data_IF_185309575501
#
_entry.id   IF_185309575501
#
_cell.length_a   1.000
_cell.length_b   1.000
_cell.length_c   1.000
_cell.angle_alpha   90.00
_cell.angle_beta   90.00
_cell.angle_gamma   90.00
#
_symmetry.space_group_name_H-M   'P 1'
#
loop_
_entity.id
_entity.type
_entity.pdbx_description
1 polymer ?
#
# COMPACT_ATOMS: atom_id res chain seq x y z
N UNK A 1 16.69 19.52 12.41
CA UNK A 1 16.03 20.45 13.67
C UNK A 1 14.43 20.67 13.39
N UNK A 2 14.45 20.33 12.07
CA UNK A 2 12.57 20.15 11.42
C UNK A 2 11.64 19.36 11.98
N UNK A 3 12.75 17.85 11.88
CA UNK A 3 11.89 17.33 12.47
C UNK A 3 11.27 16.95 13.96
N UNK A 4 11.59 17.81 14.71
CA UNK A 4 10.70 17.78 16.31
C UNK A 4 9.82 18.87 16.33
N UNK A 5 9.49 19.43 15.41
CA UNK A 5 8.15 20.68 15.02
C UNK A 5 7.12 20.01 15.05
N UNK A 6 7.50 19.10 13.74
CA UNK A 6 5.94 17.68 13.41
C UNK A 6 5.42 17.10 14.52
N UNK A 7 6.41 16.17 15.55
CA UNK A 7 5.79 15.54 16.52
C UNK A 7 5.00 15.99 17.59
N UNK A 8 4.91 17.72 17.46
CA UNK A 8 4.13 18.59 18.25
C UNK A 8 2.59 18.80 18.06
N UNK A 9 2.43 18.63 16.61
CA UNK A 9 1.41 19.53 16.08
C UNK A 9 -0.03 18.29 16.11
N UNK A 10 0.15 17.07 16.04
CA UNK A 10 -0.87 16.10 16.59
C UNK A 10 -1.27 16.02 17.73
N UNK A 11 -1.88 17.02 18.13
CA UNK A 11 -2.93 16.72 19.32
C UNK A 11 -3.31 15.07 19.27
N UNK A 12 -3.06 14.20 20.24
CA UNK A 12 -4.11 13.27 20.42
C UNK A 12 -5.50 13.03 20.52
N UNK A 13 -5.74 12.35 19.37
CA UNK A 13 -7.28 11.88 19.25
C UNK A 13 -7.60 10.39 19.54
N UNK A 14 -8.04 10.80 21.37
CA UNK A 14 -8.10 9.46 22.18
C UNK A 14 -9.08 8.76 21.26
N UNK A 15 -10.40 9.32 20.68
CA UNK A 15 -11.58 8.94 20.13
C UNK A 15 -11.32 7.74 18.98
N UNK A 16 -10.21 8.21 18.01
CA UNK A 16 -9.46 7.86 16.57
C UNK A 16 -9.08 6.65 17.42
N UNK A 17 -7.93 6.27 18.04
CA UNK A 17 -7.25 5.87 19.01
C UNK A 17 -7.52 4.68 19.21
N UNK A 18 -8.36 4.71 20.30
CA UNK A 18 -9.39 3.93 20.45
C UNK A 18 -10.49 3.02 19.76
N UNK A 19 -11.29 3.95 18.46
CA UNK A 19 -11.67 2.60 17.44
C UNK A 19 -10.49 2.20 16.66
N UNK A 20 -9.79 2.83 16.41
CA UNK A 20 -8.55 2.20 16.14
C UNK A 20 -7.83 0.58 16.79
N UNK A 21 -7.67 0.79 17.93
CA UNK A 21 -7.71 -0.42 19.54
C UNK A 21 -8.56 -1.53 19.45
N UNK A 22 -9.51 -1.07 19.24
CA UNK A 22 -10.60 -2.16 19.00
C UNK A 22 -10.77 -2.52 17.93
N UNK A 23 -10.83 -2.15 16.63
CA UNK A 23 -10.43 -2.68 15.16
C UNK A 23 -9.13 -3.69 15.43
N UNK A 24 -7.99 -3.29 15.63
CA UNK A 24 -6.80 -4.32 15.87
C UNK A 24 -7.33 -5.68 16.52
N UNK A 25 -7.93 -5.53 17.74
CA UNK A 25 -8.67 -6.34 18.39
C UNK A 25 -9.84 -7.34 17.42
N UNK A 26 -10.45 -6.67 16.14
CA UNK A 26 -10.93 -7.57 15.90
C UNK A 26 -10.90 -8.22 14.22
N UNK A 27 -9.42 -7.56 13.65
CA UNK A 27 -8.69 -8.05 12.66
C UNK A 27 -7.67 -8.41 12.82
N UNK A 28 -7.14 -8.32 14.01
CA UNK A 28 -5.29 -9.16 13.96
C UNK A 28 -4.37 -8.47 13.31
N UNK A 29 -4.67 -7.54 12.18
CA UNK A 29 -3.74 -7.39 11.26
C UNK A 29 -3.75 -5.98 10.92
N UNK A 30 -1.96 -5.29 10.74
CA UNK A 30 -2.32 -3.80 10.52
C UNK A 30 -2.83 -3.69 9.48
N UNK A 31 -2.75 -3.70 8.26
CA UNK A 31 -3.48 -2.92 6.89
C UNK A 31 -4.96 -2.89 7.02
N UNK A 32 -5.78 -3.94 7.27
CA UNK A 32 -7.15 -4.56 7.63
C UNK A 32 -7.45 -3.41 8.84
N UNK A 33 -6.79 -3.36 9.75
CA UNK A 33 -7.29 -2.80 10.77
C UNK A 33 -7.10 -1.12 10.55
N UNK A 34 -6.40 -0.46 10.17
CA UNK A 34 -6.00 0.68 9.36
C UNK A 34 -7.28 1.35 8.71
N UNK A 35 -7.64 -0.02 7.99
CA UNK A 35 -8.07 0.78 6.72
C UNK A 35 -9.40 0.71 7.04
N UNK A 36 -10.16 -0.33 8.04
CA UNK A 36 -11.68 -0.55 8.79
C UNK A 36 -11.60 0.54 9.72
N UNK A 37 -10.69 1.11 10.55
CA UNK A 37 -10.35 2.33 11.60
C UNK A 37 -10.71 3.75 10.51
N UNK A 38 -10.44 3.66 9.80
CA UNK A 38 -10.29 4.83 8.65
C UNK A 38 -11.66 5.22 8.20
N UNK A 39 -12.55 3.78 7.78
CA UNK A 39 -14.30 3.79 7.17
C UNK A 39 -14.68 4.03 8.16
N UNK A 40 -14.78 3.37 9.44
CA UNK A 40 -15.38 3.68 10.82
C UNK A 40 -15.29 5.11 11.08
N UNK A 41 -14.49 5.60 11.24
CA UNK A 41 -14.19 7.08 11.76
C UNK A 41 -14.78 8.08 10.63
N UNK A 42 -14.72 8.12 8.95
CA UNK A 42 -15.33 8.78 8.18
C UNK A 42 -16.75 8.37 7.87
N UNK A 43 -17.23 7.23 8.16
CA UNK A 43 -18.60 6.86 8.24
C UNK A 43 -18.88 6.44 6.51
N UNK A 44 -17.56 5.41 6.52
CA UNK A 44 -17.15 5.09 4.67
C UNK A 44 -18.21 3.39 4.50
N UNK A 45 -19.37 3.22 4.28
CA UNK A 45 -19.47 1.75 3.92
C UNK A 45 -18.95 1.30 2.71
N UNK A 46 -17.89 1.27 2.48
CA UNK A 46 -16.67 0.65 1.37
C UNK A 46 -15.87 -0.92 1.88
N UNK A 47 -16.61 -1.73 2.85
CA UNK A 47 -16.11 -2.81 2.85
C UNK A 47 -14.69 -3.84 2.16
N UNK A 48 -15.28 -3.64 1.27
CA UNK A 48 -14.32 -4.28 0.03
C UNK A 48 -12.99 -3.61 -0.08
N UNK A 49 -12.58 -2.53 0.56
CA UNK A 49 -11.64 -1.82 0.44
C UNK A 49 -10.71 -2.66 2.00
N UNK A 50 -10.93 -3.24 3.22
CA UNK A 50 -10.95 -3.97 4.11
C UNK A 50 -10.67 -5.17 3.73
N UNK A 51 -10.85 -5.99 2.21
CA UNK A 51 -10.56 -7.22 1.80
C UNK A 51 -9.16 -7.04 0.84
N UNK A 52 -9.45 -5.80 -0.08
CA UNK A 52 -8.31 -5.20 -0.55
C UNK A 52 -6.92 -4.90 -0.09
N UNK A 53 -6.94 -4.70 1.26
CA UNK A 53 -5.83 -4.30 2.39
C UNK A 53 -5.25 -5.59 3.03
N UNK A 54 -6.12 -7.01 2.69
CA UNK A 54 -5.67 -8.12 3.39
C UNK A 54 -4.34 -8.58 3.04
N UNK A 55 -3.78 -8.32 2.01
CA UNK A 55 -2.47 -8.75 1.24
C UNK A 55 -1.44 -7.95 1.52
N UNK A 56 -1.59 -6.97 2.42
CA UNK A 56 -0.91 -5.92 2.74
C UNK A 56 0.06 -6.04 4.31
N UNK A 57 -0.16 -6.56 5.05
CA UNK A 57 0.38 -6.81 6.67
C UNK A 57 1.92 -7.54 5.97
N UNK A 58 2.70 -7.15 6.95
CA UNK A 58 4.15 -7.08 6.69
C UNK A 58 4.69 -6.80 5.74
N UNK A 59 4.31 -5.46 5.53
CA UNK A 59 5.15 -4.75 4.46
C UNK A 59 4.61 -5.19 3.16
N UNK A 60 3.45 -5.12 2.48
CA UNK A 60 3.05 -5.31 0.87
C UNK A 60 3.34 -6.95 1.08
N UNK A 61 2.44 -7.85 0.77
CA UNK A 61 2.88 -8.94 0.75
C UNK A 61 3.64 -9.88 1.34
N UNK A 62 4.19 -9.17 2.94
CA UNK A 62 4.80 -9.81 4.31
C UNK A 62 5.96 -9.84 3.42
N UNK A 63 6.70 -8.80 2.85
CA UNK A 63 7.83 -8.24 2.15
C UNK A 63 8.99 -7.09 2.76
N UNK A 64 8.34 -7.13 4.10
CA UNK A 64 9.10 -6.02 5.24
C UNK A 64 9.29 -4.67 4.53
N UNK A 65 8.65 -4.15 3.78
CA UNK A 65 8.46 -2.59 2.97
C UNK A 65 7.47 -1.76 3.66
N UNK A 66 6.94 -1.37 2.78
CA UNK A 66 5.97 0.11 3.65
C UNK A 66 4.93 -0.63 4.25
N UNK A 67 4.32 0.00 5.25
CA UNK A 67 3.96 -0.46 6.35
C UNK A 67 2.69 -0.07 5.70
N UNK A 68 1.90 -1.44 6.63
CA UNK A 68 0.20 -1.32 6.57
C UNK A 68 -0.71 0.10 7.13
N UNK A 69 -0.01 0.79 8.12
CA UNK A 69 -0.03 1.96 8.57
C UNK A 69 -0.28 3.29 7.27
N UNK A 70 1.01 2.84 6.22
CA UNK A 70 0.70 3.69 5.33
C UNK A 70 -0.06 3.08 3.94
N UNK A 71 0.39 2.18 3.65
CA UNK A 71 -0.53 1.50 2.97
C UNK A 71 -1.87 1.41 2.39
N UNK A 72 -2.92 1.70 3.95
CA UNK A 72 -3.86 1.59 3.64
C UNK A 72 -4.51 3.60 3.58
N UNK A 73 -4.18 4.11 4.04
CA UNK A 73 -4.22 5.60 3.91
C UNK A 73 -4.11 6.22 2.56
N UNK A 74 -3.29 5.48 1.91
CA UNK A 74 -2.89 6.06 0.54
C UNK A 74 -3.97 5.32 -0.43
N UNK A 75 -4.28 4.33 -0.16
CA UNK A 75 -5.51 3.39 -0.81
C UNK A 75 -6.61 4.51 -0.91
N UNK A 76 -7.04 5.15 0.71
CA UNK A 76 -8.35 6.18 0.70
C UNK A 76 -8.08 7.09 0.80
N UNK A 77 -6.56 7.95 0.43
CA UNK A 77 -6.37 9.07 -0.60
C UNK A 77 -6.84 9.00 -1.86
N UNK A 78 -6.39 7.55 -2.77
CA UNK A 78 -7.17 7.02 -4.26
C UNK A 78 -8.61 7.63 -4.33
N UNK A 79 -9.22 6.63 -3.19
CA UNK A 79 -11.00 6.89 -3.29
C UNK A 79 -11.01 8.36 -3.36
N UNK A 80 -10.71 9.02 -2.66
CA UNK A 80 -10.90 10.72 -2.08
C UNK A 80 -10.71 11.59 -3.56
N UNK A 81 -9.38 11.41 -3.90
CA UNK A 81 -9.07 12.39 -4.90
C UNK A 81 -8.46 11.82 -6.44
N UNK A 82 -8.20 10.42 -5.99
CA UNK A 82 -8.19 9.69 -7.84
C UNK A 82 -6.67 10.09 -8.42
N UNK A 83 -6.93 10.42 -9.66
CA UNK A 83 -5.63 11.21 -10.71
C UNK A 83 -6.21 12.47 -10.86
N UNK A 84 -7.26 13.20 -10.08
CA UNK A 84 -7.45 14.79 -10.57
C UNK A 84 -6.41 15.90 -10.60
N UNK A 85 -6.29 16.33 -11.54
CA UNK A 85 -4.97 17.24 -11.85
C UNK A 85 -5.98 18.76 -12.01
N UNK A 86 -5.22 19.56 -11.13
CA UNK A 86 -5.48 21.20 -10.74
C UNK A 86 -4.08 21.62 -11.90
N UNK A 87 -4.36 22.60 -12.73
CA UNK A 87 -3.70 23.23 -13.29
C UNK A 87 -2.58 22.44 -14.61
N UNK A 88 -2.74 21.20 -14.55
CA UNK A 88 -2.04 20.39 -15.74
C UNK A 88 -0.43 19.81 -15.02
N UNK A 89 -0.41 20.18 -13.65
CA UNK A 89 0.91 19.64 -13.15
C UNK A 89 0.77 18.34 -12.36
N UNK A 90 1.33 17.80 -11.26
CA UNK A 90 1.07 16.45 -10.73
C UNK A 90 -0.72 16.71 -9.59
N UNK A 91 -1.31 15.35 -10.22
CA UNK A 91 -2.70 15.42 -9.58
C UNK A 91 -2.27 15.34 -7.41
N UNK A 92 -3.25 15.85 -7.27
CA UNK A 92 -3.27 16.74 -5.62
C UNK A 92 -3.32 15.54 -4.95
N UNK A 93 -3.44 13.69 -5.52
CA UNK A 93 -2.65 12.89 -4.36
C UNK A 93 -1.34 13.01 -4.28
N UNK A 94 -0.77 13.36 -5.01
CA UNK A 94 1.07 13.27 -4.80
C UNK A 94 1.24 14.08 -3.81
N UNK A 95 0.74 15.65 -3.80
CA UNK A 95 1.33 16.19 -2.26
C UNK A 95 0.46 15.68 -1.11
N UNK A 96 -0.71 15.30 -1.20
CA UNK A 96 -1.31 15.02 -0.06
C UNK A 96 -0.08 13.23 0.23
N UNK A 97 -0.50 12.47 -0.62
CA UNK A 97 0.36 11.41 -0.24
C UNK A 97 1.56 11.67 -0.14
N UNK A 98 2.79 12.35 -0.44
CA UNK A 98 4.03 13.04 0.28
C UNK A 98 3.69 13.53 1.74
N UNK A 99 2.65 14.43 1.88
CA UNK A 99 2.42 14.52 3.63
C UNK A 99 2.34 13.54 4.12
N UNK A 100 1.53 12.90 3.95
CA UNK A 100 1.20 11.72 4.94
C UNK A 100 2.61 10.93 4.99
N UNK A 101 2.98 10.54 4.14
CA UNK A 101 4.09 9.56 4.22
C UNK A 101 5.56 10.92 4.78
N UNK A 102 5.49 11.81 4.89
CA UNK A 102 6.35 12.35 5.75
C UNK A 102 6.33 12.74 7.16
N UNK A 103 4.65 12.94 7.59
CA UNK A 103 4.51 12.60 8.77
C UNK A 103 4.37 11.29 9.55
N UNK A 104 4.15 10.29 8.41
CA UNK A 104 4.53 8.79 9.19
C UNK A 104 6.20 8.83 9.15
N UNK A 105 6.39 9.27 8.57
CA UNK A 105 8.21 9.31 8.91
C UNK A 105 8.48 10.15 10.11
N UNK A 106 7.77 11.22 10.07
CA UNK A 106 8.41 11.67 11.36
C UNK A 106 7.83 11.39 12.80
N UNK A 107 6.83 10.49 12.52
CA UNK A 107 5.87 9.82 14.18
C UNK A 107 7.06 8.47 14.46
N UNK A 108 7.69 7.99 13.29
CA UNK A 108 7.73 6.35 13.13
C UNK A 108 9.60 5.92 12.55
N UNK A 109 9.67 7.56 12.07
CA UNK A 109 11.22 7.38 11.44
C UNK A 109 11.91 6.52 10.27
N UNK A 110 10.46 5.84 9.86
CA UNK A 110 10.80 5.09 8.69
C UNK A 110 9.35 4.57 8.12
N UNK A 111 9.17 4.01 6.73
CA UNK A 111 8.04 3.92 6.30
C UNK A 111 7.84 2.16 5.95
N UNK A 112 9.24 1.77 6.34
CA UNK A 112 9.61 0.17 6.26
C UNK A 112 9.11 -0.51 7.62
N UNK A 113 8.56 -1.37 6.99
CA UNK A 113 7.65 -2.02 8.19
C UNK A 113 8.88 -3.22 8.90
N UNK A 114 9.81 -3.98 8.02
CA UNK A 114 10.96 -4.56 8.78
C UNK A 114 11.70 -3.43 10.14
N UNK A 115 12.07 -2.52 9.40
CA UNK A 115 12.26 -1.49 10.57
C UNK A 115 11.17 -1.08 11.78
N UNK A 116 10.46 -0.85 11.73
CA UNK A 116 9.46 -0.52 12.45
C UNK A 116 9.46 -1.95 13.46
N UNK A 117 9.20 -3.07 12.75
CA UNK A 117 8.83 -4.12 13.63
C UNK A 117 9.95 -4.49 14.15
N UNK A 118 11.02 -4.24 14.27
CA UNK A 118 12.32 -4.58 14.51
C UNK A 118 12.55 -6.11 14.80
N UNK A 119 13.35 -6.68 15.30
CA UNK A 119 13.56 -8.04 15.74
C UNK A 119 12.59 -8.84 16.69
N UNK A 120 11.94 -8.33 17.30
CA UNK A 120 10.79 -8.79 18.40
C UNK A 120 9.81 -9.78 18.05
N UNK A 121 9.76 -10.90 18.49
CA UNK A 121 8.57 -11.44 17.91
C UNK A 121 7.19 -11.07 18.11
N UNK A 122 7.12 -10.85 19.31
CA UNK A 122 5.72 -10.07 19.73
C UNK A 122 5.55 -8.67 18.99
N UNK A 123 4.53 -8.33 18.12
CA UNK A 123 4.27 -6.98 17.56
C UNK A 123 3.74 -5.56 18.17
N UNK A 124 4.85 -5.56 19.43
CA UNK A 124 4.27 -4.37 19.79
C UNK A 124 4.74 -2.83 19.58
N UNK A 125 5.34 -3.38 18.45
CA UNK A 125 6.02 -2.24 17.15
C UNK A 125 5.02 -1.19 16.30
N UNK A 126 4.68 -2.64 15.79
CA UNK A 126 3.27 -2.17 14.98
C UNK A 126 2.26 -1.95 15.76
N UNK A 127 1.78 -1.68 16.89
CA UNK A 127 0.76 -1.23 17.49
C UNK A 127 0.60 0.50 17.54
N UNK A 128 1.58 1.74 18.05
CA UNK A 128 1.72 2.83 17.62
C UNK A 128 1.44 3.06 16.12
N UNK A 129 2.10 2.63 14.70
CA UNK A 129 1.66 2.75 13.49
C UNK A 129 0.09 2.65 13.24
N UNK A 130 -0.14 1.06 13.71
CA UNK A 130 -1.59 0.97 13.24
C UNK A 130 -2.67 2.07 14.17
N UNK A 131 -2.07 2.10 15.13
CA UNK A 131 -3.61 3.20 16.34
C UNK A 131 -3.43 4.94 16.12
N UNK A 132 -1.72 5.39 14.97
CA UNK A 132 -2.10 6.60 14.62
C UNK A 132 -2.45 7.19 13.46
N UNK A 133 -1.80 6.15 12.41
CA UNK A 133 -2.56 6.28 11.02
C UNK A 133 -3.65 6.82 10.25
N UNK A 134 -4.60 6.66 11.74
CA UNK A 134 -6.19 6.91 10.95
C UNK A 134 -5.94 8.60 11.69
N UNK A 135 -5.45 9.66 12.45
CA UNK A 135 -5.03 9.92 12.76
C UNK A 135 -4.17 11.27 11.89
N UNK A 136 -3.23 10.74 11.00
CA UNK A 136 -2.27 10.77 10.23
C UNK A 136 -2.96 11.16 8.85
N UNK A 137 -3.69 10.20 8.67
CA UNK A 137 -4.99 10.46 7.11
C UNK A 137 -5.83 11.27 7.70
N UNK A 138 -6.91 11.89 8.46
CA UNK A 138 -7.57 13.02 8.90
C UNK A 138 -6.98 13.97 8.78
N UNK A 139 -6.05 14.48 9.06
CA UNK A 139 -5.29 15.55 9.01
C UNK A 139 -4.88 15.92 7.95
N UNK A 140 -3.97 14.87 6.99
CA UNK A 140 -3.56 14.64 6.16
C UNK A 140 -4.88 15.39 4.95
N UNK A 141 -6.24 14.77 5.13
CA UNK A 141 -7.59 14.74 4.25
C UNK A 141 -7.89 16.31 4.86
N UNK A 142 -8.33 16.70 5.70
CA UNK A 142 -8.55 18.12 5.72
C UNK A 142 -7.63 19.16 6.00
N UNK A 143 -6.20 18.72 6.19
CA UNK A 143 -5.10 19.89 5.73
C UNK A 143 -5.25 20.74 4.64
N UNK A 144 -4.85 21.86 4.37
CA UNK A 144 -4.20 22.61 3.29
C UNK A 144 -2.78 22.20 3.27
N UNK A 145 -1.83 20.89 2.46
CA UNK A 145 -0.91 20.69 2.21
C UNK A 145 -0.59 21.61 0.96
N UNK A 146 -0.94 22.10 0.53
CA UNK A 146 0.08 22.92 -0.48
C UNK A 146 0.60 22.33 -2.08
N UNK A 147 2.25 22.82 -1.94
CA UNK A 147 2.93 21.82 -2.57
C UNK A 147 4.04 21.01 -1.61
N UNK A 148 3.77 19.90 -0.68
CA UNK A 148 4.04 19.19 0.25
C UNK A 148 5.61 18.87 -0.50
N UNK A 149 5.66 18.27 -1.74
CA UNK A 149 6.41 17.69 -2.33
C UNK A 149 7.79 18.93 -2.66
N UNK A 150 9.04 18.57 -2.70
CA UNK A 150 10.06 19.42 -2.70
C UNK A 150 9.96 20.10 -4.29
N UNK A 151 10.61 21.91 -4.61
CA UNK A 151 10.45 22.07 -5.96
C UNK A 151 11.29 21.73 -7.03
N UNK A 152 12.23 20.72 -6.46
CA UNK A 152 13.10 20.25 -7.68
C UNK A 152 12.52 18.77 -7.82
N UNK A 153 12.44 18.09 -6.73
CA UNK A 153 11.44 16.77 -6.82
C UNK A 153 10.37 16.30 -7.55
N UNK A 154 9.63 17.83 -7.34
CA UNK A 154 8.61 18.29 -8.10
C UNK A 154 8.62 18.33 -9.76
N UNK A 155 9.46 18.70 -10.07
CA UNK A 155 9.70 19.23 -11.60
C UNK A 155 9.96 17.56 -12.12
N UNK A 156 10.87 16.98 -11.54
CA UNK A 156 11.08 15.63 -12.02
C UNK A 156 9.82 14.67 -12.30
N UNK A 157 9.01 14.55 -10.99
CA UNK A 157 7.85 13.98 -11.16
C UNK A 157 6.71 14.19 -12.14
N UNK A 158 6.25 15.72 -12.09
CA UNK A 158 5.79 16.09 -13.46
C UNK A 158 5.89 15.97 -14.79
N UNK A 159 7.47 15.87 -14.96
CA UNK A 159 8.28 15.16 -16.52
C UNK A 159 7.64 13.50 -16.32
N UNK A 160 7.63 12.93 -15.66
CA UNK A 160 7.51 11.35 -15.87
C UNK A 160 6.19 11.03 -16.00
N UNK A 161 5.41 11.80 -14.89
CA UNK A 161 4.08 11.71 -14.85
C UNK A 161 3.45 12.24 -16.15
N UNK A 162 3.86 13.26 -16.92
CA UNK A 162 3.39 13.40 -18.38
C UNK A 162 3.94 12.62 -19.50
N UNK A 163 5.38 12.04 -19.29
CA UNK A 163 5.50 10.95 -19.95
C UNK A 163 4.51 9.16 -19.79
N UNK A 164 4.28 9.21 -18.73
CA UNK A 164 3.24 7.94 -18.42
C UNK A 164 1.97 8.21 -18.89
N UNK A 165 1.45 9.70 -18.80
CA UNK A 165 -0.04 9.86 -19.42
C UNK A 165 0.14 9.76 -20.86
N UNK A 166 0.89 10.37 -21.48
CA UNK A 166 1.30 10.22 -22.77
C UNK A 166 1.49 8.89 -23.50
N UNK A 167 1.79 8.24 -22.78
CA UNK A 167 2.30 6.86 -22.99
C UNK A 167 0.95 5.78 -22.45
N UNK A 168 -0.15 6.38 -22.02
CA UNK A 168 -1.29 5.73 -21.50
C UNK A 168 -0.64 4.82 -20.52
N UNK A 169 0.09 4.53 -19.35
CA UNK A 169 0.57 3.81 -18.67
C UNK A 169 0.24 4.66 -17.10
N UNK A 170 -0.81 3.58 -16.47
CA UNK A 170 -0.33 3.78 -15.13
C UNK A 170 0.16 2.03 -13.93
N UNK A 171 1.48 1.97 -13.64
CA UNK A 171 1.84 0.86 -13.52
C UNK A 171 0.91 -0.32 -12.64
N UNK A 172 0.36 0.48 -11.43
CA UNK A 172 -0.49 -0.17 -10.90
C UNK A 172 -1.86 -0.90 -12.15
N UNK A 173 -2.25 0.40 -12.09
CA UNK A 173 -4.20 0.11 -12.60
C UNK A 173 -3.50 -0.55 -14.54
N UNK A 174 -2.48 -1.17 -14.65
CA UNK A 174 -2.56 -1.81 -16.02
C UNK A 174 -2.86 -3.01 -15.72
N UNK A 175 -2.18 -3.25 -14.44
CA UNK A 175 -1.90 -4.64 -13.87
C UNK A 175 -3.62 -5.15 -13.64
N UNK A 176 -4.52 -4.04 -12.89
CA UNK A 176 -6.07 -4.09 -12.65
C UNK A 176 -6.65 -4.43 -14.29
N UNK A 177 -6.13 -4.11 -15.64
CA UNK A 177 -6.80 -3.64 -16.62
C UNK A 177 -6.69 -5.44 -17.54
N UNK A 178 -5.30 -5.96 -17.08
CA UNK A 178 -4.91 -7.21 -17.41
C UNK A 178 -5.33 -8.82 -16.12
N UNK A 179 -5.72 -7.77 -15.31
CA UNK A 179 -6.77 -9.01 -14.35
C UNK A 179 -8.29 -9.19 -15.18
N UNK A 180 -8.76 -7.72 -16.15
CA UNK A 180 -10.22 -8.18 -16.28
C UNK A 180 -11.05 -7.12 -15.87
N UNK A 181 -10.72 -6.23 -14.94
CA UNK A 181 -11.12 -4.83 -14.45
C UNK A 181 -10.91 -3.85 -15.51
N UNK A 182 -12.10 -3.20 -15.74
CA UNK A 182 -12.31 -1.57 -16.19
C UNK A 182 -12.37 -0.58 -15.37
N UNK A 183 -11.86 0.15 -15.56
CA UNK A 183 -12.09 1.94 -15.15
C UNK A 183 -13.64 2.58 -15.25
N UNK A 184 -14.12 1.41 -16.37
CA UNK A 184 -15.39 2.08 -16.59
C UNK A 184 -16.60 1.04 -15.93
N UNK A 185 -16.31 0.20 -15.22
CA UNK A 185 -17.15 -0.84 -14.63
C UNK A 185 -16.53 -0.72 -13.11
N UNK A 186 -14.92 -0.62 -12.75
CA UNK A 186 -14.72 -0.45 -11.45
C UNK A 186 -14.23 0.60 -11.18
N UNK A 187 -14.27 1.96 -11.54
CA UNK A 187 -13.91 3.32 -11.25
C UNK A 187 -13.02 3.48 -10.10
N UNK A 188 -13.84 2.87 -8.66
CA UNK A 188 -13.38 3.19 -7.43
C UNK A 188 -12.08 2.67 -7.10
N UNK A 189 -11.87 1.42 -7.81
CA UNK A 189 -10.97 0.45 -8.08
C UNK A 189 -10.14 1.06 -8.48
N UNK A 190 -9.99 1.45 -9.69
CA UNK A 190 -8.76 2.36 -9.98
C UNK A 190 -8.52 3.45 -9.50
N UNK A 191 -9.13 4.11 -8.55
CA UNK A 191 -8.95 4.99 -7.85
C UNK A 191 -8.36 4.90 -6.42
N UNK A 192 -8.57 3.53 -5.87
CA UNK A 192 -7.88 3.30 -4.94
C UNK A 192 -6.67 2.56 -4.87
N UNK A 193 -5.85 2.12 -6.54
CA UNK A 193 -4.77 1.75 -6.64
C UNK A 193 -3.71 3.53 -7.37
N UNK A 194 -4.58 5.03 -7.69
CA UNK A 194 -4.00 5.37 -8.05
C UNK A 194 -2.91 5.78 -7.17
N UNK A 195 -2.69 6.09 -6.24
CA UNK A 195 -1.20 6.87 -5.56
C UNK A 195 0.06 5.28 -5.89
N UNK A 196 -0.19 4.45 -6.27
CA UNK A 196 0.58 3.37 -6.64
C UNK A 196 0.85 3.53 -8.41
N UNK A 197 2.09 4.33 -8.23
CA UNK A 197 2.63 4.79 -9.40
C UNK A 197 4.32 5.12 -9.06
N UNK A 198 4.67 4.34 -9.60
CA UNK A 198 6.56 4.85 -9.62
C UNK A 198 6.98 3.59 -8.50
N UNK A 199 6.30 3.04 -7.83
CA UNK A 199 6.96 2.53 -6.84
C UNK A 199 6.23 3.38 -5.56
N UNK A 200 5.23 3.90 -5.45
CA UNK A 200 4.36 4.87 -4.50
C UNK A 200 4.88 5.77 -4.91
N UNK A 201 4.09 6.91 -5.31
CA UNK A 201 4.11 8.45 -5.85
C UNK A 201 5.43 8.86 -6.57
N UNK A 202 6.18 8.19 -6.86
CA UNK A 202 7.25 8.09 -7.92
C UNK A 202 8.38 8.23 -6.73
N UNK A 203 8.33 7.53 -5.44
CA UNK A 203 9.38 7.65 -4.22
C UNK A 203 10.22 6.45 -4.44
N UNK A 204 10.42 5.50 -5.69
CA UNK A 204 11.09 4.21 -5.92
C UNK A 204 10.81 3.00 -5.01
N UNK A 205 9.78 2.88 -4.59
CA UNK A 205 9.14 2.27 -3.23
C UNK A 205 8.75 1.17 -3.78
N UNK A 206 8.05 0.50 -3.41
CA UNK A 206 7.79 -1.25 -3.92
C UNK A 206 7.31 -0.94 -5.15
N UNK A 207 7.34 -1.87 -6.22
CA UNK A 207 6.65 -1.86 -7.39
C UNK A 207 5.09 -1.54 -7.34
N UNK A 208 4.45 -0.88 -8.02
CA UNK A 208 3.14 -0.67 -8.14
C UNK A 208 2.07 -1.47 -9.01
N UNK A 209 3.20 -2.21 -9.77
CA UNK A 209 2.63 -3.15 -10.51
C UNK A 209 2.29 -4.37 -9.37
N UNK A 210 3.22 -4.60 -8.91
CA UNK A 210 3.55 -5.56 -7.34
C UNK A 210 2.52 -5.44 -6.35
N UNK A 211 2.39 -3.96 -6.14
CA UNK A 211 1.19 -3.87 -5.29
C UNK A 211 -0.16 -3.92 -5.60
N UNK A 212 -0.45 -4.04 -7.00
CA UNK A 212 -1.36 -3.80 -7.86
C UNK A 212 -1.73 -5.65 -7.61
N UNK A 213 -1.28 -6.17 -7.63
CA UNK A 213 -1.44 -7.68 -7.58
C UNK A 213 -1.69 -8.46 -6.58
N UNK A 214 -0.75 -7.85 -5.05
CA UNK A 214 -0.82 -8.14 -3.70
C UNK A 214 -2.37 -7.92 -3.25
N UNK A 215 -2.78 -6.54 -3.99
CA UNK A 215 -4.14 -5.93 -3.85
C UNK A 215 -5.58 -6.68 -4.19
N UNK A 216 -5.05 -7.19 -5.36
CA UNK A 216 -6.08 -8.44 -5.95
C UNK A 216 -6.38 -9.92 -5.71
N UNK A 217 -5.66 -9.96 -5.24
CA UNK A 217 -5.19 -11.54 -4.22
C UNK A 217 -6.70 -11.34 -2.62
N UNK A 218 -6.12 -10.09 -2.26
CA UNK A 218 -6.93 -9.48 -1.08
C UNK A 218 -8.18 -9.10 -1.38
N UNK A 219 -8.84 -8.75 -2.63
CA UNK A 219 -9.93 -8.51 -2.78
C UNK A 219 -10.57 -9.43 -3.08
N UNK A 220 -9.77 -10.96 -3.97
CA UNK A 220 -10.52 -12.19 -4.10
C UNK A 220 -10.71 -13.09 -3.03
N UNK A 221 -9.69 -13.09 -2.22
CA UNK A 221 -9.34 -14.14 -1.51
C UNK A 221 -9.91 -13.56 -0.07
N UNK A 222 -9.37 -12.15 0.64
CA UNK A 222 -9.43 -11.43 2.22
C UNK A 222 -10.71 -11.86 2.51
N UNK A 223 -10.79 -11.40 3.64
CA UNK A 223 -12.15 -11.61 4.48
C UNK A 223 -12.39 -9.73 4.71
N UNK A 224 -13.39 -9.81 5.64
CA UNK A 224 -13.74 -7.90 5.92
C UNK A 224 -13.94 -8.41 7.40
N UNK A 225 -13.60 -9.00 8.36
CA UNK A 225 -14.01 -9.45 9.89
C UNK A 225 -13.22 -10.74 9.82
N UNK A 226 -12.44 -10.31 11.19
CA UNK A 226 -12.00 -11.81 11.82
C UNK A 226 -12.77 -12.02 12.90
N UNK A 227 -12.29 -13.45 13.55
CA UNK A 227 -12.99 -13.45 14.85
C UNK A 227 -12.20 -13.35 16.19
N UNK A 228 -12.88 -12.66 17.38
CA UNK A 228 -12.43 -12.52 18.32
C UNK A 228 -11.53 -13.93 18.54
N UNK A 229 -11.93 -15.05 18.45
CA UNK A 229 -11.25 -16.23 18.70
C UNK A 229 -10.10 -16.63 18.13
N UNK A 230 -10.09 -16.14 17.12
CA UNK A 230 -8.71 -16.40 15.76
C UNK A 230 -8.00 -15.26 16.70
N UNK A 231 -8.04 -14.30 16.70
CA UNK A 231 -7.32 -13.21 16.90
C UNK A 231 -5.96 -13.36 18.28
N UNK A 232 -7.36 -14.17 19.09
CA UNK A 232 -7.08 -14.43 20.72
C UNK A 232 -5.86 -15.75 20.39
N UNK A 233 -6.05 -16.83 19.28
CA UNK A 233 -5.12 -18.14 19.04
C UNK A 233 -3.87 -17.36 17.93
N UNK A 234 -4.15 -15.97 17.12
CA UNK A 234 -3.17 -15.73 16.73
C UNK A 234 -2.17 -15.04 17.23
N UNK A 235 -2.36 -14.06 18.17
CA UNK A 235 -1.60 -14.07 19.77
C UNK A 235 -1.02 -14.87 20.44
N UNK A 236 -1.60 -15.94 20.62
CA UNK A 236 -1.11 -16.99 21.62
C UNK A 236 0.09 -17.88 21.05
N UNK A 237 -0.24 -17.62 19.62
CA UNK A 237 0.69 -18.14 18.84
C UNK A 237 1.75 -18.01 18.31
N UNK A 238 1.70 -16.36 18.42
CA UNK A 238 2.77 -15.72 18.56
C UNK A 238 3.61 -15.43 19.96
N UNK A 239 3.05 -15.32 20.46
CA UNK A 239 3.99 -15.66 21.83
C UNK A 239 4.15 -16.67 22.95
N UNK A 240 4.24 -18.28 22.20
CA UNK A 240 4.63 -19.18 22.31
C UNK A 240 5.46 -19.69 20.99
N UNK A 241 5.88 -18.95 20.49
CA UNK A 241 6.76 -18.73 19.00
C UNK A 241 6.48 -19.89 18.24
N UNK A 242 5.66 -19.72 17.98
CA UNK A 242 4.50 -20.64 16.94
C UNK A 242 4.28 -19.86 15.18
N UNK A 243 3.82 -20.79 14.11
CA UNK A 243 3.69 -19.92 13.10
C UNK A 243 2.12 -19.30 13.12
N UNK A 244 2.69 -18.16 13.58
CA UNK A 244 1.44 -16.88 13.81
C UNK A 244 0.61 -17.04 12.55
N UNK A 245 1.47 -16.84 11.33
CA UNK A 245 1.59 -16.63 9.89
C UNK A 245 0.47 -17.86 9.11
N UNK A 246 0.26 -19.06 9.90
CA UNK A 246 -0.39 -20.63 9.34
C UNK A 246 -1.78 -19.74 8.66
N UNK A 247 -1.83 -20.12 7.56
CA UNK A 247 -3.33 -20.13 6.62
C UNK A 247 -4.29 -20.50 7.28
N UNK A 248 -4.63 -21.58 8.08
CA UNK A 248 -5.73 -21.97 8.40
C UNK A 248 -6.16 -21.27 9.34
N UNK A 249 -5.43 -20.59 10.24
CA UNK A 249 -6.42 -19.01 10.95
C UNK A 249 -7.23 -18.38 10.43
N UNK A 250 -6.52 -17.96 9.40
CA UNK A 250 -8.03 -16.71 8.75
C UNK A 250 -7.91 -16.30 7.70
N UNK A 251 -8.38 -16.01 6.41
CA UNK A 251 -7.85 -15.40 5.47
C UNK A 251 -7.13 -14.63 4.96
N UNK A 252 -7.02 -13.30 6.25
CA UNK A 252 -6.04 -12.62 6.20
C UNK A 252 -4.70 -13.23 6.03
N UNK A 253 -4.32 -14.16 6.65
CA UNK A 253 -2.86 -15.04 6.53
C UNK A 253 -2.98 -15.36 5.18
N UNK A 254 -4.51 -16.27 4.61
CA UNK A 254 -4.02 -16.73 3.45
C UNK A 254 -3.33 -15.70 2.36
N UNK A 255 -4.50 -14.47 2.10
CA UNK A 255 -3.95 -13.15 1.64
C UNK A 255 -2.57 -12.87 1.80
N UNK A 256 -2.26 -13.13 2.59
CA UNK A 256 -0.39 -12.24 3.39
C UNK A 256 0.30 -13.38 2.22
N UNK A 257 0.01 -14.71 2.91
CA UNK A 257 0.87 -15.96 2.23
C UNK A 257 1.03 -16.29 0.61
N UNK A 258 -0.09 -15.62 -0.12
CA UNK A 258 -0.14 -15.55 -1.37
C UNK A 258 0.95 -14.31 -1.85
N UNK A 259 0.76 -13.19 -1.49
CA UNK A 259 1.77 -11.77 -1.30
C UNK A 259 2.73 -12.25 -1.46
N UNK A 260 3.19 -12.81 -0.80
CA UNK A 260 4.34 -13.49 -0.36
C UNK A 260 5.26 -14.32 -1.43
N UNK A 261 4.09 -15.48 -1.42
CA UNK A 261 4.19 -16.14 -2.88
C UNK A 261 4.59 -15.46 -4.49
N UNK A 262 4.28 -14.23 -3.85
CA UNK A 262 3.74 -13.62 -5.37
C UNK A 262 5.01 -12.85 -4.93
N UNK A 263 5.83 -12.32 -3.98
CA UNK A 263 6.88 -11.44 -3.78
C UNK A 263 7.98 -12.32 -4.10
N UNK A 264 8.19 -13.68 -3.97
CA UNK A 264 9.10 -14.57 -4.42
C UNK A 264 9.42 -14.68 -5.84
N UNK A 265 8.23 -14.97 -6.35
CA UNK A 265 8.39 -14.71 -7.75
C UNK A 265 8.52 -13.60 -8.41
N UNK A 266 7.95 -12.61 -8.35
CA UNK A 266 8.85 -11.22 -8.76
C UNK A 266 10.29 -11.19 -8.24
N UNK A 267 10.29 -11.22 -7.00
CA UNK A 267 11.65 -11.10 -6.54
C UNK A 267 13.03 -11.93 -7.72
N UNK A 268 12.22 -13.43 -7.62
CA UNK A 268 13.25 -14.25 -8.88
C UNK A 268 13.11 -13.54 -10.65
N UNK A 269 12.06 -12.79 -11.40
CA UNK A 269 11.89 -12.42 -12.63
C UNK A 269 12.30 -10.83 -12.51
N UNK A 270 12.54 -9.91 -11.55
CA UNK A 270 13.07 -9.14 -11.86
C UNK A 270 13.96 -8.60 -11.00
N UNK A 271 14.47 -9.17 -10.15
CA UNK A 271 15.50 -9.21 -9.35
C UNK A 271 15.34 -8.39 -7.81
N UNK A 272 14.20 -7.58 -7.88
CA UNK A 272 13.90 -6.68 -6.55
C UNK A 272 12.44 -6.79 -6.66
N UNK A 273 11.87 -6.43 -5.49
CA UNK A 273 10.60 -5.76 -5.48
C UNK A 273 10.50 -4.24 -5.64
N UNK A 274 11.56 -3.70 -5.38
CA UNK A 274 11.62 -2.11 -5.50
C UNK A 274 11.91 -1.63 -6.74
N UNK A 275 11.31 -0.29 -6.77
CA UNK A 275 10.90 -0.05 -8.50
C UNK A 275 12.24 0.82 -8.90
N UNK A 276 12.90 1.31 -7.92
CA UNK A 276 14.21 2.00 -8.10
C UNK A 276 15.30 1.41 -8.55
N UNK A 277 15.24 -0.09 -8.04
CA UNK A 277 15.92 -1.32 -7.85
C UNK A 277 15.77 -1.51 -9.23
N UNK A 278 14.94 -2.35 -9.74
CA UNK A 278 14.32 -2.82 -10.82
C UNK A 278 14.41 -1.79 -11.80
N UNK A 279 14.19 -0.58 -11.85
CA UNK A 279 13.96 0.33 -13.35
C UNK A 279 15.75 0.97 -13.51
N UNK A 280 16.58 0.98 -12.24
CA UNK A 280 18.01 1.49 -12.15
C UNK A 280 17.89 3.45 -12.29
N UNK A 281 16.63 3.19 -11.74
CA UNK A 281 16.24 5.05 -11.70
C UNK A 281 15.86 5.96 -10.48
N UNK A 282 16.54 7.15 -9.79
CA UNK A 282 15.83 7.84 -8.71
C UNK A 282 15.22 8.97 -9.12
N UNK A 283 13.63 8.35 -9.63
CA UNK A 283 12.60 9.36 -10.23
C UNK A 283 12.71 11.10 -9.07
N UNK A 284 13.20 10.81 -8.63
CA UNK A 284 13.50 12.29 -7.06
C UNK A 284 14.65 13.01 -8.15
N UNK A 285 15.43 12.66 -8.87
CA UNK A 285 16.49 13.37 -9.77
C UNK A 285 16.17 13.53 -10.76
N UNK A 286 15.77 14.46 -11.63
CA UNK A 286 15.87 14.56 -13.08
C UNK A 286 16.46 14.17 -14.05
N UNK A 287 17.65 13.61 -13.62
CA UNK A 287 18.73 12.91 -14.48
C UNK A 287 18.51 11.27 -14.58
N UNK A 288 17.44 10.87 -13.25
CA UNK A 288 16.93 9.57 -13.09
C UNK A 288 15.88 9.49 -14.14
N UNK A 289 14.97 10.60 -14.05
CA UNK A 289 13.81 10.59 -14.81
C UNK A 289 14.23 10.29 -16.56
N UNK A 290 15.13 11.01 -17.10
CA UNK A 290 15.75 11.52 -18.18
C UNK A 290 15.97 9.66 -18.39
N UNK A 291 16.93 9.13 -17.63
CA UNK A 291 17.95 7.81 -17.97
C UNK A 291 16.34 6.65 -17.94
N UNK A 292 15.12 7.04 -17.37
CA UNK A 292 13.82 6.24 -17.41
C UNK A 292 13.53 6.45 -18.59
N UNK A 293 13.10 8.00 -19.91
CA UNK A 293 12.37 8.10 -20.98
C UNK A 293 13.23 7.68 -21.69
N UNK A 294 15.03 7.86 -21.85
CA UNK A 294 16.06 7.97 -23.02
C UNK A 294 15.97 6.65 -23.20
N UNK A 295 16.12 5.00 -22.06
CA UNK A 295 16.44 4.05 -22.51
C UNK A 295 15.40 2.91 -22.27
N UNK A 296 14.08 3.52 -22.73
CA UNK A 296 12.73 3.09 -22.43
C UNK A 296 12.37 2.15 -21.51
N UNK A 297 12.39 2.84 -19.98
CA UNK A 297 12.38 1.64 -19.36
C UNK A 297 10.80 1.00 -19.51
N UNK A 298 10.28 2.24 -19.54
CA UNK A 298 8.69 1.81 -19.99
C UNK A 298 8.20 0.61 -20.19
N UNK A 299 8.38 0.49 -21.84
CA UNK A 299 8.43 -0.51 -22.33
C UNK A 299 8.50 -2.27 -21.63
N UNK A 300 9.60 -2.13 -20.69
CA UNK A 300 10.28 -3.21 -19.67
C UNK A 300 8.77 -3.61 -18.61
N UNK A 301 8.41 -1.92 -18.24
CA UNK A 301 7.17 -2.12 -16.83
C UNK A 301 5.87 -2.50 -16.98
N UNK A 302 6.04 -2.31 -18.59
CA UNK A 302 4.67 -2.62 -19.19
C UNK A 302 4.43 -4.40 -19.44
N UNK A 303 5.49 -4.60 -19.86
CA UNK A 303 6.15 -6.07 -19.98
C UNK A 303 5.71 -6.74 -18.90
N UNK A 304 6.80 -6.37 -17.55
CA UNK A 304 6.76 -6.53 -16.48
C UNK A 304 5.35 -6.65 -15.59
N UNK A 305 4.20 -5.85 -16.26
CA UNK A 305 2.72 -5.43 -15.31
C UNK A 305 1.71 -6.71 -16.10
N UNK A 306 1.92 -7.15 -16.75
CA UNK A 306 1.13 -8.10 -17.69
C UNK A 306 1.58 -9.70 -17.72
N UNK A 307 3.15 -9.68 -17.37
CA UNK A 307 3.58 -11.30 -16.96
C UNK A 307 3.28 -11.38 -15.88
N UNK A 308 3.29 -10.14 -14.88
CA UNK A 308 2.45 -10.09 -13.24
C UNK A 308 1.45 -10.56 -13.44
N UNK A 309 0.55 -9.84 -14.05
CA UNK A 309 -0.90 -10.07 -13.75
C UNK A 309 -1.14 -11.97 -14.11
N UNK A 310 -0.68 -12.17 -14.92
CA UNK A 310 -1.08 -13.71 -15.61
C UNK A 310 -0.34 -14.42 -14.26
N UNK A 311 0.98 -14.11 -13.88
CA UNK A 311 1.28 -14.78 -12.38
C UNK A 311 -0.12 -14.97 -10.99
N UNK A 312 -0.79 -13.58 -11.09
CA UNK A 312 -1.77 -13.55 -10.22
C UNK A 312 -2.99 -14.20 -10.66
N UNK A 313 -3.38 -13.91 -11.90
CA UNK A 313 -4.63 -14.95 -12.09
C UNK A 313 -3.98 -16.35 -12.29
N UNK A 314 -3.03 -17.09 -12.73
CA UNK A 314 -2.61 -18.46 -12.65
C UNK A 314 -2.60 -18.81 -10.91
N UNK A 315 -2.11 -17.84 -10.06
CA UNK A 315 -2.59 -18.39 -8.46
C UNK A 315 -3.89 -18.30 -7.79
N UNK A 316 -4.55 -17.39 -8.19
CA UNK A 316 -6.23 -17.20 -8.41
C UNK A 316 -7.08 -18.43 -9.08
N UNK A 317 -6.45 -18.73 -9.95
CA UNK A 317 -7.14 -20.15 -10.24
C UNK A 317 -6.95 -21.48 -9.89
N UNK A 318 -5.66 -21.21 -9.84
CA UNK A 318 -4.99 -23.09 -8.73
C UNK A 318 -5.87 -23.40 -7.78
N UNK A 319 -6.48 -21.78 -7.15
CA UNK A 319 -7.17 -22.40 -5.69
C UNK A 319 -8.66 -22.55 -5.69
N UNK A 320 -9.22 -21.82 -7.11
CA UNK A 320 -10.67 -22.39 -7.33
C UNK A 320 -10.97 -24.20 -7.74
N UNK A 321 -9.78 -24.53 -7.70
CA UNK A 321 -9.54 -25.75 -8.07
C UNK A 321 -9.56 -26.80 -6.97
N UNK A 322 -9.00 -26.13 -5.65
CA UNK A 322 -8.71 -26.57 -4.37
C UNK A 322 -9.90 -26.60 -3.67
N UNK A 323 -10.87 -27.76 -3.70
CA UNK A 323 -12.50 -28.20 -2.89
C UNK A 323 -12.05 -28.45 -1.82
N UNK A 324 -12.42 -27.72 -1.13
CA UNK A 324 -12.11 -28.23 0.94
C UNK A 324 -12.51 -29.79 0.81
N UNK A 325 -11.40 -30.53 1.46
CA UNK A 325 -12.00 -31.82 1.86
C UNK A 325 -12.76 -31.68 3.16
#
# INVERSE_FOLDING_TARGET
MENQSLKSELAPNWAYRGQSFANLLRMGHCAPTVMRSILDISSMEKEWLVRLSAGMPGGIGNTGYECGGVTSPLVLLGIHDGLRQVDGDLPVIFDKGYALCQQFIACHQTLRCKEIRGKDRFPRHCIPPVLLSPEIFMNVLDGDHGQAIPAGERAAYSRLYAHLVENEFHCAQAVLIHLGYSPAEDPELFDAVSAFIGGTLFMGKTCSAFTAGVMAVGLRAGEIENSIPRVIRLLTIMTVGGNAFDESINKFNQSMNRGYRLAKWFMKESGSTQCQVITGCDFSDPAGVSNYIENDRLTRCKLMASEFAEKVQQMLADESQRVPL
#
